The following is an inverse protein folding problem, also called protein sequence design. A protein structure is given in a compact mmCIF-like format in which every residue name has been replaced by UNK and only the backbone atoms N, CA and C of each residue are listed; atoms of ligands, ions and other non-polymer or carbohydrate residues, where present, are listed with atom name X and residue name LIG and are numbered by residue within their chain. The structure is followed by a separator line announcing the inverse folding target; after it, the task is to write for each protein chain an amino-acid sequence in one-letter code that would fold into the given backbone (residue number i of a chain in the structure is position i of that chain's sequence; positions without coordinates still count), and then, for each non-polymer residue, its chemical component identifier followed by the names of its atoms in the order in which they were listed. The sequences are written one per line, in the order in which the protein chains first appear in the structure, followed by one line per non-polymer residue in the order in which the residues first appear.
data_IF_384560677699
#
_entry.id   IF_384560677699
#
_cell.length_a   1.000
_cell.length_b   1.000
_cell.length_c   1.000
_cell.angle_alpha   90.00
_cell.angle_beta   90.00
_cell.angle_gamma   90.00
#
_symmetry.space_group_name_H-M   'P 1'
#
loop_
_entity.id
_entity.type
_entity.pdbx_description
1 polymer ?
#
# COMPACT_ATOMS: atom_id res chain seq x y z
N UNK A 1 -25.44 46.84 -34.46
CA UNK A 1 -25.49 45.77 -34.55
C UNK A 1 -24.47 45.31 -33.23
N UNK A 2 -24.30 45.20 -32.18
CA UNK A 2 -23.78 45.42 -30.82
C UNK A 2 -24.25 43.80 -30.84
N UNK A 3 -22.96 43.07 -30.99
CA UNK A 3 -22.33 41.56 -30.71
C UNK A 3 -22.64 41.03 -29.27
N UNK A 4 -23.57 40.28 -28.96
CA UNK A 4 -24.06 39.80 -27.40
C UNK A 4 -22.82 38.86 -27.28
N UNK A 5 -21.87 38.99 -26.04
CA UNK A 5 -21.32 38.57 -24.98
C UNK A 5 -21.54 37.13 -25.13
N UNK A 6 -20.81 35.87 -25.10
CA UNK A 6 -21.44 34.47 -24.79
C UNK A 6 -21.51 34.69 -23.02
N UNK A 7 -22.33 33.63 -22.83
CA UNK A 7 -23.32 33.42 -21.43
C UNK A 7 -22.14 32.60 -20.80
N UNK A 8 -22.02 33.15 -19.16
CA UNK A 8 -20.98 32.32 -18.54
C UNK A 8 -21.49 30.74 -18.36
N UNK A 9 -20.39 29.81 -18.39
CA UNK A 9 -20.23 28.82 -19.18
C UNK A 9 -20.70 28.21 -17.38
N UNK A 10 -21.66 27.71 -17.06
CA UNK A 10 -22.43 26.77 -15.65
C UNK A 10 -21.40 25.72 -15.24
N UNK A 11 -20.34 26.45 -13.97
CA UNK A 11 -19.51 26.08 -13.41
C UNK A 11 -19.94 24.61 -13.09
N UNK A 12 -18.82 24.02 -13.64
CA UNK A 12 -19.04 22.29 -13.09
C UNK A 12 -19.15 22.15 -11.32
N UNK A 13 -20.09 21.65 -10.76
CA UNK A 13 -20.39 21.50 -9.57
C UNK A 13 -19.74 19.96 -9.26
N UNK A 14 -18.51 20.40 -8.83
CA UNK A 14 -17.22 19.10 -8.42
C UNK A 14 -18.88 18.22 -7.56
N UNK A 15 -18.49 17.15 -7.66
CA UNK A 15 -19.92 16.49 -6.76
C UNK A 15 -19.45 16.70 -5.17
N UNK A 16 -20.07 16.45 -4.32
CA UNK A 16 -20.26 16.84 -3.04
C UNK A 16 -19.53 16.34 -2.61
N UNK A 17 -18.15 16.18 -1.57
CA UNK A 17 -17.19 15.37 -0.63
C UNK A 17 -17.87 14.31 0.26
N UNK A 18 -17.42 12.83 -0.29
CA UNK A 18 -18.34 11.66 0.28
C UNK A 18 -18.23 12.04 1.90
N UNK A 19 -19.27 11.94 2.39
CA UNK A 19 -19.52 11.68 4.36
C UNK A 19 -18.71 10.95 4.36
N UNK A 20 -17.97 11.05 5.61
CA UNK A 20 -17.24 10.20 6.98
C UNK A 20 -18.30 8.94 6.76
N UNK A 21 -19.33 8.30 7.53
CA UNK A 21 -20.03 7.86 7.22
C UNK A 21 -20.06 7.37 5.81
N UNK A 22 -19.65 6.24 4.75
CA UNK A 22 -19.91 5.66 3.63
C UNK A 22 -19.26 3.96 3.72
N UNK A 23 -20.15 3.11 3.05
CA UNK A 23 -19.41 1.76 3.01
C UNK A 23 -18.07 1.40 2.65
N UNK A 24 -17.31 2.55 2.57
CA UNK A 24 -15.33 2.18 2.17
C UNK A 24 -15.33 1.98 3.37
N UNK A 25 -15.55 3.48 4.47
CA UNK A 25 -15.07 3.72 5.93
C UNK A 25 -15.44 2.68 6.58
N UNK A 26 -16.90 2.58 6.52
CA UNK A 26 -16.87 1.45 7.72
C UNK A 26 -16.28 0.06 7.41
N UNK A 27 -16.37 -0.39 6.34
CA UNK A 27 -15.41 -1.97 5.82
C UNK A 27 -14.18 -1.87 6.43
N UNK A 28 -12.87 -0.45 6.30
CA UNK A 28 -12.03 -0.29 6.86
C UNK A 28 -11.98 -0.17 8.47
N UNK A 29 -12.71 0.21 8.89
CA UNK A 29 -13.31 -0.13 10.59
C UNK A 29 -13.53 -1.31 11.02
N UNK A 30 -14.54 -2.47 10.03
CA UNK A 30 -14.32 -3.70 10.20
C UNK A 30 -13.41 -4.55 10.19
N UNK A 31 -12.42 -4.26 9.19
CA UNK A 31 -11.28 -4.89 8.83
C UNK A 31 -10.36 -4.38 10.26
N UNK A 32 -10.17 -3.14 10.82
CA UNK A 32 -9.18 -3.11 12.10
C UNK A 32 -9.81 -3.97 13.06
N UNK A 33 -10.61 -3.78 13.35
CA UNK A 33 -11.88 -4.93 14.55
C UNK A 33 -11.34 -6.59 14.49
N UNK A 34 -11.20 -6.70 12.57
CA UNK A 34 -10.57 -8.08 12.68
C UNK A 34 -9.36 -8.71 12.62
N UNK A 35 -8.74 -7.64 12.79
CA UNK A 35 -7.07 -7.73 12.82
C UNK A 35 -7.10 -9.00 14.57
N UNK A 36 -7.26 -7.97 15.31
CA UNK A 36 -7.51 -8.27 16.69
C UNK A 36 -8.26 -9.67 17.26
N UNK A 37 -9.48 -9.85 16.44
CA UNK A 37 -9.92 -11.17 15.99
C UNK A 37 -9.02 -12.46 15.57
N UNK A 38 -8.39 -12.08 14.24
CA UNK A 38 -7.30 -13.07 13.79
C UNK A 38 -6.51 -13.44 14.37
N UNK A 39 -5.50 -12.54 15.23
CA UNK A 39 -4.57 -12.90 16.28
C UNK A 39 -5.16 -13.63 17.45
N UNK A 40 -6.43 -13.21 18.12
CA UNK A 40 -6.86 -14.54 19.04
C UNK A 40 -7.29 -15.44 18.57
N UNK A 41 -7.70 -15.94 17.29
CA UNK A 41 -8.18 -17.16 16.48
C UNK A 41 -6.82 -18.24 16.82
N UNK A 42 -5.89 -17.48 15.97
CA UNK A 42 -4.25 -17.56 15.91
C UNK A 42 -3.93 -18.06 16.87
N UNK A 43 -3.91 -18.14 17.98
CA UNK A 43 -3.49 -18.25 19.42
C UNK A 43 -4.42 -19.18 19.95
N UNK A 44 -5.35 -20.01 19.63
CA UNK A 44 -6.23 -20.95 20.22
C UNK A 44 -5.97 -22.12 19.53
N UNK A 45 -5.71 -23.12 20.61
CA UNK A 45 -5.33 -24.49 19.99
C UNK A 45 -6.19 -25.17 19.29
N UNK A 46 -5.93 -25.75 18.17
CA UNK A 46 -6.91 -26.69 17.51
C UNK A 46 -7.34 -26.44 16.18
N UNK A 47 -7.35 -27.30 15.30
CA UNK A 47 -7.30 -27.20 13.48
C UNK A 47 -8.51 -26.06 13.96
N UNK A 48 -9.61 -26.37 14.22
CA UNK A 48 -10.61 -25.62 14.19
C UNK A 48 -10.83 -24.23 14.23
N UNK A 49 -9.99 -23.81 15.41
CA UNK A 49 -9.65 -21.96 15.81
C UNK A 49 -8.63 -21.67 14.24
N UNK A 50 -7.70 -22.79 13.87
CA UNK A 50 -6.97 -22.12 13.01
C UNK A 50 -8.09 -22.11 11.51
N UNK A 51 -8.51 -23.14 11.00
CA UNK A 51 -9.25 -22.31 10.28
C UNK A 51 -10.52 -21.30 10.12
N UNK A 52 -10.84 -21.20 11.16
CA UNK A 52 -11.62 -19.76 11.68
C UNK A 52 -10.48 -18.34 11.61
N UNK A 53 -9.11 -18.68 12.29
CA UNK A 53 -8.59 -17.62 11.69
C UNK A 53 -8.19 -17.54 10.34
N UNK A 54 -7.70 -18.47 9.72
CA UNK A 54 -7.74 -18.57 8.15
C UNK A 54 -8.88 -17.54 7.01
N UNK A 55 -9.94 -18.33 7.65
CA UNK A 55 -11.22 -17.55 7.29
C UNK A 55 -11.50 -16.28 7.60
N UNK A 56 -11.53 -15.55 8.59
CA UNK A 56 -11.20 -14.40 9.12
C UNK A 56 -9.86 -13.79 8.09
N UNK A 57 -8.62 -13.96 8.25
CA UNK A 57 -7.55 -13.59 7.27
C UNK A 57 -7.92 -13.45 5.73
N UNK A 58 -8.75 -14.49 5.45
CA UNK A 58 -8.87 -14.29 3.98
C UNK A 58 -9.91 -13.20 3.57
N UNK A 59 -11.03 -13.20 4.65
CA UNK A 59 -12.36 -12.00 4.42
C UNK A 59 -11.46 -10.55 4.50
N UNK A 60 -10.65 -10.55 5.64
CA UNK A 60 -10.07 -9.16 5.57
C UNK A 60 -9.34 -8.91 4.36
N UNK A 61 -8.73 -10.05 4.35
CA UNK A 61 -7.86 -9.29 2.53
C UNK A 61 -8.79 -9.40 1.10
N UNK A 62 -9.76 -10.27 1.46
CA UNK A 62 -10.29 -9.96 -0.19
C UNK A 62 -11.62 -8.81 -0.52
N UNK A 63 -11.92 -8.72 1.33
CA UNK A 63 -12.89 -6.90 1.39
C UNK A 63 -11.71 -6.06 1.48
N UNK A 64 -10.73 -5.90 1.14
CA UNK A 64 -9.90 -4.85 1.32
C UNK A 64 -9.92 -4.47 -0.56
N UNK A 65 -9.36 -5.78 -1.11
CA UNK A 65 -9.20 -5.45 -2.54
C UNK A 65 -10.79 -4.99 -3.10
N UNK A 66 -11.84 -5.84 -2.66
CA UNK A 66 -13.09 -5.39 -3.70
C UNK A 66 -13.83 -4.36 -3.40
N UNK A 67 -13.41 -3.87 -1.92
CA UNK A 67 -13.89 -2.59 -1.39
C UNK A 67 -13.01 -1.29 -1.63
N UNK A 68 -12.45 -1.61 -1.96
CA UNK A 68 -10.73 -0.34 -2.19
C UNK A 68 -10.88 0.15 -3.71
N UNK A 69 -11.41 -1.76 -4.73
CA UNK A 69 -11.20 -0.42 -5.99
C UNK A 69 -12.91 -0.10 -6.12
N UNK A 70 -14.03 -0.89 -5.50
CA UNK A 70 -15.16 -0.12 -5.55
C UNK A 70 -15.57 1.06 -5.31
N UNK A 71 -14.96 1.64 -4.14
CA UNK A 71 -14.54 3.05 -3.71
C UNK A 71 -13.48 3.98 -4.49
N UNK A 72 -12.78 3.46 -4.96
CA UNK A 72 -11.99 4.46 -6.61
C UNK A 72 -13.01 4.28 -7.33
N UNK A 73 -13.81 3.26 -7.91
CA UNK A 73 -14.38 3.34 -9.11
C UNK A 73 -15.45 4.29 -8.76
N UNK A 74 -16.07 4.24 -7.38
CA UNK A 74 -16.99 5.52 -7.14
C UNK A 74 -17.26 6.70 -6.42
N UNK A 75 -15.76 7.15 -6.50
CA UNK A 75 -15.49 8.18 -5.87
C UNK A 75 -15.52 8.55 -4.53
N UNK A 76 -15.71 7.24 -4.03
CA UNK A 76 -16.32 6.84 -2.67
C UNK A 76 -14.72 7.34 -1.05
N UNK A 77 -13.80 7.95 -1.86
CA UNK A 77 -12.45 8.44 -1.12
C UNK A 77 -12.78 9.45 -0.45
N UNK A 78 -12.59 9.03 0.62
CA UNK A 78 -12.07 9.72 1.97
C UNK A 78 -10.82 10.55 2.77
N UNK A 79 -10.58 11.34 3.52
CA UNK A 79 -9.64 11.80 4.47
C UNK A 79 -9.07 10.93 5.30
N UNK A 80 -10.28 9.99 6.01
CA UNK A 80 -10.48 9.07 7.44
C UNK A 80 -9.65 7.74 6.19
N UNK A 81 -10.59 7.64 5.47
CA UNK A 81 -9.66 6.37 4.61
C UNK A 81 -8.60 6.27 4.01
N UNK A 82 -8.01 7.03 3.27
CA UNK A 82 -7.02 7.38 3.04
C UNK A 82 -5.86 7.55 4.00
N UNK A 83 -6.16 7.46 5.21
CA UNK A 83 -5.19 6.99 6.67
C UNK A 83 -5.41 6.06 7.06
N UNK A 84 -6.60 5.46 7.30
CA UNK A 84 -6.96 4.44 7.87
C UNK A 84 -6.93 2.82 6.90
N UNK A 85 -6.99 2.90 5.95
CA UNK A 85 -6.25 1.88 5.16
C UNK A 85 -5.04 1.51 5.23
N UNK A 86 -4.08 2.57 5.01
CA UNK A 86 -2.50 1.75 4.83
C UNK A 86 -1.90 1.01 6.72
N UNK A 87 -2.54 1.58 7.41
CA UNK A 87 -2.91 1.03 8.59
C UNK A 87 -3.84 -0.15 8.60
N UNK A 88 -4.43 -0.24 8.41
CA UNK A 88 -5.49 -1.57 8.23
C UNK A 88 -4.48 -2.73 7.45
N UNK A 89 -4.28 -2.45 6.13
CA UNK A 89 -3.39 -3.35 5.79
C UNK A 89 -1.74 -4.16 6.43
N UNK A 90 -1.56 -2.91 6.54
CA UNK A 90 0.11 -2.98 7.61
C UNK A 90 -0.47 -3.94 9.11
N UNK A 91 -1.36 -3.70 9.52
CA UNK A 91 -1.97 -4.70 10.84
C UNK A 91 -2.27 -5.90 10.75
N UNK A 92 -2.87 -6.14 9.73
CA UNK A 92 -3.12 -7.52 9.13
C UNK A 92 -2.07 -8.58 9.16
N UNK A 93 -1.30 -7.46 7.87
CA UNK A 93 -0.18 -8.80 7.41
C UNK A 93 1.04 -8.58 8.23
N UNK A 94 1.26 -7.63 8.64
CA UNK A 94 2.17 -7.50 9.92
C UNK A 94 1.65 -8.44 11.24
N UNK A 95 0.60 -8.42 11.28
CA UNK A 95 -0.35 -9.08 12.83
C UNK A 95 -0.09 -10.62 12.22
N UNK A 96 -0.32 -11.23 11.25
CA UNK A 96 -0.10 -12.73 10.51
C UNK A 96 1.48 -12.53 10.47
N UNK A 97 2.20 -12.19 9.90
CA UNK A 97 3.77 -12.81 9.94
C UNK A 97 4.35 -12.36 11.04
N UNK A 98 4.10 -11.61 12.33
CA UNK A 98 4.79 -11.74 13.76
C UNK A 98 3.86 -13.27 14.03
N UNK A 99 2.24 -13.45 13.88
CA UNK A 99 2.14 -14.27 15.31
C UNK A 99 2.69 -15.68 14.46
N UNK A 100 2.74 -15.90 13.42
CA UNK A 100 3.68 -17.13 12.65
C UNK A 100 5.10 -17.08 13.29
N UNK A 101 5.67 -16.10 13.52
CA UNK A 101 6.80 -16.43 13.92
C UNK A 101 7.12 -16.33 15.59
N UNK A 102 6.10 -16.02 16.39
CA UNK A 102 5.99 -16.18 17.39
C UNK A 102 5.52 -17.74 17.85
N UNK A 103 4.72 -18.30 16.42
CA UNK A 103 4.24 -19.36 16.64
C UNK A 103 5.29 -20.65 16.17
N UNK A 104 6.68 -20.31 16.03
CA UNK A 104 8.35 -20.85 15.51
C UNK A 104 7.81 -20.86 14.19
N UNK A 105 6.68 -20.77 13.26
CA UNK A 105 6.34 -21.59 12.01
C UNK A 105 7.30 -20.39 11.13
N UNK A 106 7.62 -19.60 11.19
CA UNK A 106 8.16 -18.31 10.43
C UNK A 106 9.69 -17.69 10.75
N UNK A 107 10.70 -17.61 10.44
CA UNK A 107 11.94 -17.41 10.86
C UNK A 107 11.37 -16.00 11.30
N UNK A 108 12.17 -15.58 12.60
CA UNK A 108 12.17 -13.92 12.41
C UNK A 108 12.88 -12.82 11.65
N UNK A 109 13.66 -12.82 10.87
CA UNK A 109 15.10 -12.81 9.84
C UNK A 109 13.75 -12.27 8.78
N UNK A 110 12.76 -13.37 8.24
CA UNK A 110 11.56 -12.83 7.25
C UNK A 110 10.96 -11.99 7.85
N UNK A 111 10.23 -11.94 9.00
CA UNK A 111 9.36 -11.20 9.08
C UNK A 111 10.02 -10.22 9.31
N UNK A 112 11.11 -9.67 9.91
CA UNK A 112 11.69 -8.38 10.04
C UNK A 112 11.87 -7.96 8.69
N UNK A 113 12.41 -8.77 7.82
CA UNK A 113 12.84 -8.07 6.12
C UNK A 113 11.81 -7.40 5.77
N UNK A 114 10.64 -8.18 5.45
CA UNK A 114 9.31 -8.06 5.12
C UNK A 114 8.68 -6.70 5.61
N UNK A 115 8.44 -6.55 7.25
CA UNK A 115 8.25 -5.53 8.03
C UNK A 115 9.19 -3.97 7.45
N UNK A 116 10.52 -4.35 7.80
CA UNK A 116 11.02 -3.26 7.14
C UNK A 116 10.88 -2.41 6.29
N UNK A 117 10.58 -3.46 5.22
CA UNK A 117 10.78 -3.12 3.57
C UNK A 117 9.20 -1.84 3.72
N UNK A 118 8.22 -2.00 4.06
CA UNK A 118 6.62 -2.31 4.19
C UNK A 118 6.77 -0.76 4.73
N UNK A 119 7.74 -0.82 6.08
CA UNK A 119 7.33 0.93 6.40
C UNK A 119 8.65 1.35 5.68
N UNK A 120 9.58 1.05 5.28
CA UNK A 120 10.87 1.99 4.72
C UNK A 120 9.94 2.44 3.77
N UNK A 121 9.91 1.56 2.45
CA UNK A 121 8.89 2.23 1.31
C UNK A 121 7.84 3.44 1.62
N UNK A 122 7.25 2.91 2.76
CA UNK A 122 6.01 3.64 2.75
C UNK A 122 6.88 4.95 3.32
N UNK A 123 7.74 5.04 4.16
CA UNK A 123 8.48 6.43 4.64
C UNK A 123 8.91 7.05 3.39
N UNK A 124 9.61 6.28 3.00
CA UNK A 124 10.79 6.99 1.52
C UNK A 124 9.45 7.56 0.66
N UNK A 125 8.40 6.77 0.20
CA UNK A 125 7.10 7.48 -0.55
C UNK A 125 6.87 8.80 0.12
N UNK A 126 6.48 9.11 1.59
CA UNK A 126 5.93 10.34 1.78
C UNK A 126 7.14 11.38 1.94
N UNK A 127 8.46 11.30 2.03
CA UNK A 127 9.40 12.21 1.80
C UNK A 127 9.95 12.51 0.48
N UNK A 128 9.94 11.53 -0.66
CA UNK A 128 9.77 11.79 -2.21
C UNK A 128 8.96 12.28 -2.77
N UNK A 129 7.78 12.59 -2.20
CA UNK A 129 6.34 13.12 -2.69
C UNK A 129 6.59 14.43 -3.04
N UNK A 130 7.33 15.27 -2.08
CA UNK A 130 7.77 16.52 -1.81
C UNK A 130 9.10 17.14 -3.10
N UNK A 131 9.42 15.83 -3.75
CA UNK A 131 10.22 16.32 -4.50
C UNK A 131 10.38 15.85 -6.02
N UNK A 132 9.31 14.91 -6.22
CA UNK A 132 8.64 14.61 -7.22
C UNK A 132 7.69 13.18 -7.33
N UNK A 133 7.00 13.02 -8.28
CA UNK A 133 5.70 11.92 -8.36
C UNK A 133 6.56 10.61 -8.62
N UNK A 134 7.22 9.87 -8.23
CA UNK A 134 7.28 8.29 -8.74
C UNK A 134 6.33 7.84 -9.02
N UNK A 135 6.35 7.36 -10.45
CA UNK A 135 5.10 6.13 -10.95
C UNK A 135 5.31 5.28 -10.48
N UNK A 136 3.95 4.72 -9.76
CA UNK A 136 3.94 3.16 -9.40
C UNK A 136 4.47 2.21 -9.37
N UNK A 137 5.31 1.35 -9.28
CA UNK A 137 5.72 -0.02 -10.44
C UNK A 137 4.48 -1.19 -10.11
N UNK A 138 4.61 -1.40 -11.10
CA UNK A 138 4.20 -2.96 -11.33
C UNK A 138 4.35 -4.07 -10.38
N UNK A 139 5.44 -4.11 -9.90
CA UNK A 139 5.90 -4.71 -8.67
C UNK A 139 5.15 -5.18 -7.95
N UNK A 140 4.57 -3.89 -7.20
CA UNK A 140 4.11 -3.76 -6.11
C UNK A 140 3.20 -4.71 -6.22
N UNK A 141 2.12 -4.93 -7.02
CA UNK A 141 0.79 -5.78 -6.96
C UNK A 141 1.12 -7.35 -7.22
N UNK A 142 1.97 -7.61 -8.11
CA UNK A 142 2.30 -8.92 -7.58
C UNK A 142 3.03 -9.39 -6.18
N UNK A 143 3.68 -8.62 -5.37
CA UNK A 143 4.15 -8.26 -4.17
C UNK A 143 2.92 -8.77 -3.10
N UNK A 144 2.18 -8.00 -2.89
CA UNK A 144 1.17 -7.99 -2.08
C UNK A 144 0.13 -9.61 -2.36
N UNK A 145 -0.33 -9.43 -3.64
CA UNK A 145 -1.23 -11.01 -3.98
C UNK A 145 0.14 -12.19 -2.93
N UNK A 146 1.24 -12.63 -3.58
CA UNK A 146 2.13 -13.15 -3.47
C UNK A 146 2.33 -13.60 -1.76
N UNK A 147 2.50 -12.16 -1.05
CA UNK A 147 2.55 -12.08 0.37
C UNK A 147 1.00 -13.11 1.03
N UNK A 148 0.01 -12.53 0.82
CA UNK A 148 -1.30 -12.62 0.81
C UNK A 148 -1.67 -14.35 0.33
N UNK A 149 -0.80 -14.76 -0.10
CA UNK A 149 -1.27 -16.42 -0.37
C UNK A 149 0.01 -16.87 0.36
N UNK A 150 1.21 -16.29 0.42
CA UNK A 150 2.32 -16.84 0.94
C UNK A 150 1.62 -17.39 2.84
N UNK A 151 0.73 -16.49 3.65
CA UNK A 151 0.78 -15.92 4.50
C UNK A 151 -0.63 -16.77 4.82
N UNK A 152 -1.30 -16.67 3.92
CA UNK A 152 -2.69 -17.53 3.99
C UNK A 152 -2.01 -19.12 3.64
N UNK A 153 -1.56 -19.47 3.49
CA UNK A 153 -0.91 -20.97 3.19
C UNK A 153 -0.30 -21.29 4.50
N UNK A 154 0.84 -20.66 5.27
CA UNK A 154 1.34 -20.90 6.31
C UNK A 154 0.10 -21.07 7.36
N UNK A 155 -1.34 -19.73 7.61
CA UNK A 155 -2.34 -20.44 8.64
C UNK A 155 -2.93 -21.59 8.47
N UNK A 156 -3.56 -21.84 6.61
CA UNK A 156 -4.15 -23.31 6.35
C UNK A 156 -3.27 -24.51 7.07
N UNK A 157 -4.01 -25.09 7.52
CA UNK A 157 -3.62 -26.61 8.29
C UNK A 157 -2.84 -27.42 7.07
N UNK A 158 -2.46 -28.27 7.39
CA UNK A 158 -2.02 -29.45 6.17
C UNK A 158 -0.67 -29.87 6.03
N UNK A 159 -0.48 -30.83 5.36
CA UNK A 159 1.31 -30.63 4.67
C UNK A 159 1.49 -29.88 3.41
N UNK A 160 1.72 -28.84 3.94
CA UNK A 160 1.94 -27.84 2.70
C UNK A 160 3.05 -27.43 2.70
N UNK A 161 4.26 -27.35 3.36
CA UNK A 161 5.46 -26.84 3.78
C UNK A 161 6.47 -26.51 2.99
N UNK A 162 6.32 -27.43 1.09
CA UNK A 162 7.24 -27.33 0.08
C UNK A 162 6.24 -25.72 -0.75
N UNK A 163 4.84 -26.05 -0.55
CA UNK A 163 4.19 -24.54 -0.90
C UNK A 163 4.32 -23.11 -0.17
N UNK A 164 3.93 -23.60 1.31
CA UNK A 164 4.88 -22.44 2.00
C UNK A 164 6.00 -21.88 1.89
N UNK A 165 7.29 -22.60 1.97
CA UNK A 165 8.60 -22.26 1.84
C UNK A 165 8.19 -21.62 -0.19
N UNK A 166 8.34 -22.54 -0.88
CA UNK A 166 8.08 -21.77 -2.05
C UNK A 166 7.33 -20.23 -2.19
N UNK A 167 6.62 -20.35 -1.69
CA UNK A 167 5.60 -19.33 -1.34
C UNK A 167 6.44 -17.88 -0.93
N UNK A 168 6.70 -18.27 0.45
CA UNK A 168 7.81 -17.14 1.05
C UNK A 168 8.62 -16.69 0.71
N UNK A 169 9.30 -17.26 0.31
CA UNK A 169 10.95 -17.48 -0.39
C UNK A 169 10.76 -16.37 -1.65
N UNK A 170 9.55 -16.47 -2.65
CA UNK A 170 9.32 -15.85 -3.51
C UNK A 170 8.68 -15.06 -3.19
N UNK A 171 8.06 -14.36 -2.29
CA UNK A 171 7.36 -13.24 -1.44
C UNK A 171 8.19 -12.38 -0.72
N UNK A 172 9.09 -13.12 -0.46
CA UNK A 172 10.53 -12.77 -0.11
C UNK A 172 11.68 -11.48 -1.34
N UNK A 173 12.24 -12.44 -2.25
CA UNK A 173 12.45 -12.18 -3.03
C UNK A 173 12.01 -11.38 -3.78
N UNK A 174 10.80 -11.16 -4.55
CA UNK A 174 9.83 -9.82 -4.51
C UNK A 174 9.84 -8.68 -4.08
N UNK A 175 9.76 -8.70 -3.16
CA UNK A 175 9.57 -7.46 -1.52
C UNK A 175 10.84 -7.15 -1.65
N UNK A 176 12.34 -7.49 -1.46
CA UNK A 176 13.85 -7.12 -1.38
C UNK A 176 13.60 -6.48 -3.09
N UNK A 177 13.35 -6.96 -4.04
CA UNK A 177 13.71 -6.76 -5.65
C UNK A 177 13.11 -4.88 -5.68
N UNK A 178 11.63 -5.08 -5.00
CA UNK A 178 10.73 -4.00 -5.58
C UNK A 178 11.38 -3.13 -4.46
N UNK A 179 12.17 -3.12 -3.33
CA UNK A 179 12.33 -2.37 -2.16
C UNK A 179 13.04 -2.22 -2.93
N UNK A 180 14.78 -2.50 -3.83
CA UNK A 180 15.78 -2.12 -4.01
C UNK A 180 15.62 -0.89 -4.96
N UNK A 181 14.71 -1.60 -5.64
CA UNK A 181 13.74 -1.08 -7.46
C UNK A 181 13.71 0.44 -7.18
N UNK A 182 12.49 0.29 -5.96
CA UNK A 182 12.12 1.92 -5.60
C UNK A 182 13.35 2.77 -4.86
N UNK A 183 14.19 2.30 -3.91
CA UNK A 183 15.61 3.49 -3.39
C UNK A 183 15.73 3.42 -4.56
N UNK A 184 16.25 2.88 -5.69
CA UNK A 184 16.98 3.45 -6.54
C UNK A 184 16.79 4.57 -7.44
N UNK A 185 15.30 4.47 -7.72
CA UNK A 185 14.56 5.32 -8.22
C UNK A 185 14.24 6.64 -7.62
N UNK A 186 13.73 7.01 -6.50
CA UNK A 186 14.18 7.78 -5.04
C UNK A 186 15.56 8.71 -5.21
N UNK A 187 16.55 7.92 -5.04
CA UNK A 187 17.98 8.21 -5.48
C UNK A 187 18.67 9.18 -6.82
N UNK A 188 18.04 8.68 -7.75
CA UNK A 188 18.30 9.15 -9.16
C UNK A 188 17.65 10.50 -9.64
N UNK A 189 15.73 10.19 -8.44
CA UNK A 189 15.02 12.04 -8.54
C UNK A 189 15.94 12.72 -7.62
N UNK A 190 17.01 12.60 -6.03
CA UNK A 190 17.68 13.45 -5.93
C UNK A 190 18.78 13.94 -6.51
N UNK A 191 19.77 13.16 -7.03
CA UNK A 191 20.65 13.55 -7.84
C UNK A 191 20.65 14.23 -9.12
N UNK A 192 19.23 14.57 -9.69
CA UNK A 192 18.52 15.39 -10.94
C UNK A 192 18.75 16.72 -10.07
N UNK A 193 18.61 16.97 -9.28
CA UNK A 193 18.09 18.52 -8.61
C UNK A 193 19.08 19.22 -8.30
N UNK A 194 20.97 18.27 -8.50
CA UNK A 194 21.92 19.24 -8.07
C UNK A 194 22.91 19.48 -9.30
N UNK A 195 21.98 19.46 -10.45
CA UNK A 195 22.40 19.87 -11.71
C UNK A 195 22.51 20.89 -12.90
N UNK A 196 23.44 21.85 -11.95
CA UNK A 196 23.13 22.78 -13.03
C UNK A 196 22.24 23.86 -13.42
N UNK A 197 22.48 25.11 -12.98
CA UNK A 197 22.09 26.39 -14.39
C UNK A 197 23.53 27.02 -14.26
N UNK A 198 24.69 26.70 -14.14
CA UNK A 198 25.93 28.18 -14.93
C UNK A 198 25.87 28.25 -16.51
N UNK A 199 25.28 29.35 -16.73
CA UNK A 199 25.85 29.73 -17.98
C UNK A 199 24.78 30.50 -18.64
N UNK A 200 23.78 31.19 -18.41
CA UNK A 200 22.55 31.91 -19.28
C UNK A 200 23.14 33.50 -19.06
N UNK A 201 23.42 33.96 -17.87
CA UNK A 201 23.13 35.12 -17.96
C UNK A 201 24.21 35.72 -18.35
N UNK A 202 24.04 35.87 -20.09
CA UNK A 202 24.77 36.98 -20.77
C UNK A 202 24.24 37.48 -21.90
N UNK A 203 22.86 38.48 -21.17
CA UNK A 203 22.59 38.84 -22.17
C UNK A 203 22.88 40.11 -23.31
N UNK A 204 22.87 40.77 -24.24
CA UNK A 204 23.12 41.57 -25.23
C UNK A 204 23.36 42.54 -24.43
N UNK A 205 24.88 43.16 -24.48
CA UNK A 205 24.95 44.51 -23.66
C UNK A 205 23.88 45.61 -25.13
N UNK A 206 23.69 46.54 -24.85
CA UNK A 206 23.45 47.83 -25.78
C UNK A 206 24.52 48.44 -25.90
N UNK A 207 24.20 49.25 -27.27
CA UNK A 207 25.42 49.97 -27.90
C UNK A 207 25.65 51.29 -27.02
N UNK A 208 27.05 51.69 -26.71
CA UNK A 208 27.10 52.61 -26.06
C UNK A 208 27.77 53.39 -27.13
N UNK A 209 26.94 54.81 -26.97
CA UNK A 209 27.27 56.29 -28.43
C UNK A 209 29.37 56.30 -28.16
#
# INVERSE_FOLDING_TARGET
MIAGAPDPVAGSQDPPPAGVWNVANALTLVRIALVPVFVWLFFLDGTGWRLAAFAVFAIASITDKIDGDIARARGLVTDFGKIADPIADKALTGGALVSLSVMGELWWWVTAAIMVREIGVTVLRFVVIRRGVIPASKGGKLKTMLQVIAIGLYILPGPLDPLRWVTMGAAVVVTVVTGADYVVRAWRLGGASDGTPDGWAAGPRPPRS
#
